data_IF_579858716031
#
_entry.id   IF_579858716031
#
_cell.length_a   1.000
_cell.length_b   1.000
_cell.length_c   1.000
_cell.angle_alpha   90.00
_cell.angle_beta   90.00
_cell.angle_gamma   90.00
#
_symmetry.space_group_name_H-M   'P 1'
#
loop_
_entity.id
_entity.type
_entity.pdbx_description
1 polymer ?
#
# COMPACT_ATOMS: atom_id res chain seq x y z
N UNK A 1 -14.96 4.52 15.67
CA UNK A 1 -15.26 3.67 14.98
C UNK A 1 -14.20 3.79 13.64
N UNK A 2 -13.63 2.56 13.96
CA UNK A 2 -11.81 2.27 13.13
C UNK A 2 -11.71 3.05 11.75
N UNK A 3 -10.98 3.96 11.08
CA UNK A 3 -10.72 4.20 10.13
C UNK A 3 -9.42 3.77 9.38
N UNK A 4 -9.17 2.87 8.73
CA UNK A 4 -8.14 1.92 7.77
C UNK A 4 -7.91 2.09 6.67
N UNK A 5 -6.78 2.54 6.06
CA UNK A 5 -6.85 2.36 4.81
C UNK A 5 -6.33 0.94 4.32
N UNK A 6 -5.98 0.47 2.83
CA UNK A 6 -5.67 -0.79 1.99
C UNK A 6 -4.84 0.00 1.25
N UNK A 7 -3.32 -0.19 1.81
CA UNK A 7 -2.41 -0.03 0.56
C UNK A 7 -2.47 -1.04 -0.05
N UNK A 8 -2.31 -1.35 -1.54
CA UNK A 8 -2.48 -2.55 -2.34
C UNK A 8 -1.08 -2.21 -3.40
N UNK A 9 -0.17 -3.56 -3.31
CA UNK A 9 0.86 -2.82 -4.26
C UNK A 9 1.92 -4.46 -4.69
N UNK A 10 2.49 -4.64 -5.50
CA UNK A 10 3.45 -5.74 -5.76
C UNK A 10 4.60 -5.51 -4.50
N UNK A 11 4.78 -4.39 -4.53
CA UNK A 11 6.00 -3.91 -3.57
C UNK A 11 7.14 -4.56 -3.81
N UNK A 12 7.70 -4.56 -5.03
CA UNK A 12 9.09 -5.12 -5.33
C UNK A 12 10.37 -4.72 -5.93
N UNK A 13 11.16 -4.09 -5.29
CA UNK A 13 10.87 -3.92 -3.58
C UNK A 13 10.09 -2.83 -2.85
N UNK A 14 9.75 -2.95 -1.94
CA UNK A 14 8.94 -1.63 -0.92
C UNK A 14 10.81 -0.49 -1.03
N UNK A 15 9.94 0.55 -1.11
CA UNK A 15 11.10 1.99 -1.14
C UNK A 15 10.61 3.06 -0.54
N UNK A 16 11.21 4.18 -0.52
CA UNK A 16 10.60 5.75 0.18
C UNK A 16 9.41 6.04 -0.38
N UNK A 17 9.43 6.11 -1.82
CA UNK A 17 7.87 6.18 -2.06
C UNK A 17 6.21 5.74 -1.35
N UNK A 18 6.74 4.31 -1.26
CA UNK A 18 5.88 3.27 -1.02
C UNK A 18 5.23 3.78 0.80
N UNK A 19 6.35 4.34 1.23
CA UNK A 19 6.21 4.86 2.89
C UNK A 19 5.64 5.73 2.96
N UNK A 20 6.05 7.30 2.29
CA UNK A 20 5.94 8.50 1.60
C UNK A 20 4.36 8.41 1.53
N UNK A 21 3.86 7.74 0.81
CA UNK A 21 2.16 7.60 0.71
C UNK A 21 1.63 6.98 1.93
N UNK A 22 1.54 6.01 2.40
CA UNK A 22 1.33 5.34 3.70
C UNK A 22 1.58 6.27 4.62
N UNK A 23 2.31 7.24 4.98
CA UNK A 23 2.79 8.13 5.79
C UNK A 23 1.59 9.15 6.09
N UNK A 24 1.87 9.84 4.91
CA UNK A 24 0.97 10.85 3.97
C UNK A 24 -0.76 10.49 4.43
N UNK A 25 -0.92 9.22 3.75
CA UNK A 25 -2.33 9.34 4.46
C UNK A 25 -2.64 8.82 5.64
N UNK A 26 -1.58 8.40 6.52
CA UNK A 26 -2.56 8.46 7.92
C UNK A 26 -2.07 9.77 8.81
N UNK A 27 -1.06 10.24 8.02
CA UNK A 27 -1.30 11.99 8.52
C UNK A 27 -2.08 12.83 8.23
N UNK A 28 -2.84 13.07 7.01
CA UNK A 28 -3.90 13.67 6.15
C UNK A 28 -5.04 13.28 6.61
N UNK A 29 -5.51 11.98 6.32
CA UNK A 29 -6.69 11.28 6.99
C UNK A 29 -7.45 11.17 7.88
N UNK A 30 -6.85 11.17 8.83
CA UNK A 30 -7.11 10.95 10.76
C UNK A 30 -6.97 9.56 10.12
N UNK A 31 -6.14 8.57 9.61
CA UNK A 31 -6.18 7.63 9.81
C UNK A 31 -5.96 6.59 11.16
N UNK A 32 -6.68 5.42 11.97
CA UNK A 32 -5.93 4.83 12.82
C UNK A 32 -4.56 3.62 12.14
N UNK A 33 -4.82 2.95 11.27
CA UNK A 33 -3.44 2.74 10.26
C UNK A 33 -3.88 1.97 8.74
N UNK A 34 -2.30 2.18 8.80
CA UNK A 34 -2.33 1.51 6.61
C UNK A 34 -2.30 -0.15 6.80
N UNK A 35 -3.58 -0.99 6.37
CA UNK A 35 -3.35 -2.24 6.18
C UNK A 35 -2.26 -2.18 4.42
N UNK A 36 -1.37 -3.00 4.77
CA UNK A 36 -0.56 -3.25 3.04
C UNK A 36 -0.92 -4.54 3.04
N UNK A 37 -1.09 -4.55 1.28
CA UNK A 37 -2.10 -5.88 0.82
C UNK A 37 -0.86 -6.36 -0.55
N UNK A 38 0.06 -6.98 -0.41
CA UNK A 38 0.90 -7.31 -1.16
C UNK A 38 0.61 -8.45 -2.19
N UNK A 39 0.81 -8.04 -3.81
CA UNK A 39 0.36 -8.88 -4.50
C UNK A 39 1.44 -9.46 -5.68
N UNK A 40 1.47 -10.44 -5.49
CA UNK A 40 2.55 -11.36 -6.43
C UNK A 40 2.10 -11.63 -7.92
N UNK A 41 0.69 -11.70 -8.03
CA UNK A 41 0.21 -11.63 -9.33
C UNK A 41 -1.16 -10.85 -9.35
N UNK A 42 -0.67 -9.57 -10.18
CA UNK A 42 -1.63 -8.59 -10.47
C UNK A 42 -2.27 -8.89 -11.90
N UNK A 43 -3.57 -8.97 -11.63
CA UNK A 43 -4.16 -9.16 -13.00
C UNK A 43 -4.01 -8.30 -14.64
N UNK A 44 -3.54 -6.78 -14.13
CA UNK A 44 -3.55 -6.08 -15.09
C UNK A 44 -1.60 -6.12 -15.83
N UNK A 45 -0.59 -7.12 -14.67
CA UNK A 45 0.55 -7.16 -14.90
C UNK A 45 0.88 -8.46 -15.16
N UNK A 46 1.78 -8.85 -16.30
CA UNK A 46 2.02 -9.90 -16.83
C UNK A 46 3.08 -10.42 -16.20
N UNK A 47 3.05 -11.35 -15.22
CA UNK A 47 3.63 -12.25 -14.64
C UNK A 47 5.13 -12.52 -15.06
N UNK A 48 5.98 -11.73 -14.27
CA UNK A 48 7.67 -12.05 -14.67
C UNK A 48 7.39 -13.87 -14.74
N UNK A 49 8.23 -14.53 -16.00
CA UNK A 49 8.16 -16.16 -15.78
C UNK A 49 8.92 -16.33 -14.41
#
# INVERSE_FOLDING_TARGET
MDRVAILGGTFDPVHWGHLLIAETALSQLSLDRVVWVPNRHPPHKRALP
#
